data_IF_566620616274
#
_entry.id   IF_566620616274
#
_cell.length_a   1.000
_cell.length_b   1.000
_cell.length_c   1.000
_cell.angle_alpha   90.00
_cell.angle_beta   90.00
_cell.angle_gamma   90.00
#
_symmetry.space_group_name_H-M   'P 1'
#
loop_
_entity.id
_entity.type
_entity.pdbx_description
1 polymer ?
#
# COMPACT_ATOMS: atom_id res chain seq x y z
N UNK A 1 55.29 3.36 19.01
CA UNK A 1 54.03 3.24 18.14
C UNK A 1 52.75 2.90 18.81
N UNK A 2 52.05 4.15 18.78
CA UNK A 2 50.70 3.99 19.57
C UNK A 2 49.76 4.23 18.51
N UNK A 3 48.65 3.12 17.93
CA UNK A 3 47.95 3.96 16.78
C UNK A 3 46.70 4.55 17.70
N UNK A 4 46.71 6.03 16.70
CA UNK A 4 45.18 6.80 17.49
C UNK A 4 44.13 6.30 16.47
N UNK A 5 43.43 6.06 16.94
CA UNK A 5 41.47 5.82 16.90
C UNK A 5 41.31 6.53 16.69
N UNK A 6 40.90 7.31 14.73
CA UNK A 6 40.37 8.25 14.44
C UNK A 6 38.88 8.05 14.53
N UNK A 7 37.76 8.24 15.22
CA UNK A 7 36.48 8.10 15.18
C UNK A 7 35.72 9.28 14.17
N UNK A 8 35.27 8.36 12.95
CA UNK A 8 34.55 8.68 12.65
C UNK A 8 32.88 9.76 13.10
N UNK A 9 32.23 10.34 13.08
CA UNK A 9 31.16 11.17 13.22
C UNK A 9 30.29 11.06 12.15
N UNK A 10 29.55 10.39 11.57
CA UNK A 10 28.53 10.53 10.57
C UNK A 10 27.18 11.95 10.94
N UNK A 11 27.58 13.06 10.97
CA UNK A 11 26.56 13.65 10.47
C UNK A 11 25.26 13.59 9.79
N UNK A 12 23.82 12.94 10.66
CA UNK A 12 23.42 12.69 9.22
C UNK A 12 22.48 13.98 9.54
N UNK A 13 22.21 14.65 8.69
CA UNK A 13 21.20 15.71 8.80
C UNK A 13 19.93 14.95 7.99
N UNK A 14 18.69 14.99 8.91
CA UNK A 14 17.40 14.48 8.39
C UNK A 14 16.49 15.73 7.85
N UNK A 15 16.73 15.51 5.89
CA UNK A 15 15.54 16.92 5.37
C UNK A 15 14.13 16.70 5.89
N UNK A 16 13.88 17.51 7.06
CA UNK A 16 12.85 17.45 7.18
C UNK A 16 11.66 17.93 6.12
N UNK A 17 11.09 17.35 5.28
CA UNK A 17 9.76 17.65 4.96
C UNK A 17 9.06 18.75 5.55
N UNK A 18 8.25 19.61 4.96
CA UNK A 18 7.59 20.81 5.54
C UNK A 18 6.24 19.90 5.65
N UNK A 19 6.23 19.87 6.61
CA UNK A 19 4.75 19.24 7.04
C UNK A 19 4.01 20.60 7.48
N UNK A 20 3.34 20.75 6.49
CA UNK A 20 1.68 21.84 6.78
C UNK A 20 1.50 21.93 8.08
N UNK A 21 1.30 22.64 8.71
CA UNK A 21 0.83 22.85 10.06
C UNK A 21 -0.26 23.17 9.67
N UNK A 22 -1.63 22.55 9.32
CA UNK A 22 -2.79 22.78 9.20
C UNK A 22 -3.45 21.47 10.10
N UNK A 23 -3.90 22.40 11.32
CA UNK A 23 -4.77 21.95 12.71
C UNK A 23 -5.36 20.63 12.42
N UNK A 24 -6.05 19.75 13.61
CA UNK A 24 -6.82 18.77 12.97
C UNK A 24 -8.31 19.16 12.36
N UNK A 25 -8.32 18.80 10.94
CA UNK A 25 -9.67 19.33 10.54
C UNK A 25 -10.35 17.61 11.69
N UNK A 26 -11.22 18.89 12.07
CA UNK A 26 -12.61 17.88 12.83
C UNK A 26 -13.74 17.45 11.39
N UNK A 27 -13.79 16.42 10.73
CA UNK A 27 -14.39 15.37 9.89
C UNK A 27 -15.61 15.73 10.97
N UNK A 28 -17.13 15.55 10.58
CA UNK A 28 -18.17 15.12 11.21
C UNK A 28 -18.06 13.60 11.08
N UNK A 29 -18.65 13.54 12.47
CA UNK A 29 -18.48 11.29 11.91
C UNK A 29 -19.64 10.91 11.35
N UNK A 30 -18.90 9.78 10.76
CA UNK A 30 -20.08 9.28 9.74
C UNK A 30 -21.36 8.73 10.18
N UNK A 31 -21.47 8.55 11.54
CA UNK A 31 -22.09 7.46 12.21
C UNK A 31 -23.60 8.80 12.28
N UNK A 32 -23.05 10.21 12.49
CA UNK A 32 -23.79 11.10 12.71
C UNK A 32 -24.46 11.44 11.16
N UNK A 33 -24.04 11.45 10.43
CA UNK A 33 -24.31 11.80 8.59
C UNK A 33 -25.34 10.64 8.41
N UNK A 34 -25.08 9.63 8.33
CA UNK A 34 -26.51 8.24 8.08
C UNK A 34 -27.16 8.28 8.70
N UNK A 35 -27.20 8.98 10.00
CA UNK A 35 -28.32 9.14 11.50
C UNK A 35 -29.18 10.20 10.48
N UNK A 36 -28.45 11.81 10.45
CA UNK A 36 -29.26 12.93 9.96
C UNK A 36 -29.85 12.87 8.42
N UNK A 37 -29.91 11.10 7.90
CA UNK A 37 -29.90 11.26 6.04
C UNK A 37 -31.59 11.08 6.01
N UNK A 38 -32.59 10.79 7.33
CA UNK A 38 -33.88 10.30 7.16
C UNK A 38 -34.01 9.16 5.96
N UNK A 39 -32.94 8.53 5.54
CA UNK A 39 -33.65 7.31 4.48
C UNK A 39 -34.44 6.31 4.55
N UNK A 40 -35.45 5.77 3.84
CA UNK A 40 -35.77 4.99 3.56
C UNK A 40 -36.33 3.86 2.81
N UNK A 41 -36.55 3.14 2.61
CA UNK A 41 -36.59 1.62 1.41
C UNK A 41 -35.47 1.66 0.66
N UNK A 42 -36.72 2.20 -0.78
CA UNK A 42 -35.55 2.46 -1.71
C UNK A 42 -34.69 3.26 -1.98
N UNK A 43 -34.80 4.28 -1.27
CA UNK A 43 -33.49 5.49 -0.90
C UNK A 43 -32.34 5.09 -0.27
N UNK A 44 -32.09 4.09 0.91
CA UNK A 44 -31.66 3.48 1.74
C UNK A 44 -30.82 2.72 0.95
N UNK A 45 -31.63 1.45 -0.21
CA UNK A 45 -30.80 0.75 -1.16
C UNK A 45 -30.36 1.72 -1.45
N UNK A 46 -30.87 2.54 -2.08
CA UNK A 46 -29.56 3.21 -3.49
C UNK A 46 -28.56 3.95 -2.96
N UNK A 47 -28.84 4.55 -1.72
CA UNK A 47 -27.40 5.16 -0.98
C UNK A 47 -26.31 3.80 -0.32
N UNK A 48 -26.74 2.90 -0.20
CA UNK A 48 -25.91 1.49 0.09
C UNK A 48 -25.10 1.24 -0.90
N UNK A 49 -26.03 0.83 -2.27
CA UNK A 49 -25.70 1.09 -3.58
C UNK A 49 -24.32 1.65 -4.26
N UNK A 50 -25.01 3.39 -3.89
CA UNK A 50 -23.86 3.98 -4.09
C UNK A 50 -22.40 4.60 -3.21
N UNK A 51 -22.68 4.08 -2.02
CA UNK A 51 -21.48 3.89 -0.86
C UNK A 51 -20.74 2.50 -1.47
N UNK A 52 -21.16 1.63 -2.03
CA UNK A 52 -20.53 0.43 -2.05
C UNK A 52 -19.94 0.62 -3.49
N UNK A 53 -19.96 1.46 -4.55
CA UNK A 53 -19.91 1.65 -5.80
C UNK A 53 -18.40 2.94 -5.35
N UNK A 54 -18.48 3.42 -4.41
CA UNK A 54 -17.09 4.57 -4.34
C UNK A 54 -16.57 3.57 -3.19
N UNK A 55 -16.59 2.80 -2.22
CA UNK A 55 -15.52 2.16 -1.91
C UNK A 55 -15.25 1.08 -2.79
N UNK A 56 -15.52 0.67 -4.18
CA UNK A 56 -14.60 0.10 -4.95
C UNK A 56 -13.94 0.47 -5.81
N UNK A 57 -14.50 1.78 -6.00
CA UNK A 57 -13.65 2.85 -6.81
C UNK A 57 -12.02 3.13 -5.63
N UNK A 58 -12.67 3.59 -3.99
CA UNK A 58 -11.40 3.64 -3.33
C UNK A 58 -10.39 2.29 -3.63
N UNK A 59 -11.11 1.66 -3.53
CA UNK A 59 -10.38 0.10 -3.35
C UNK A 59 -9.28 0.03 -4.56
N UNK A 60 -10.11 0.13 -5.73
CA UNK A 60 -9.32 -0.36 -7.05
C UNK A 60 -8.14 1.25 -7.02
N UNK A 61 -8.04 2.23 -6.47
CA UNK A 61 -6.97 3.34 -6.80
C UNK A 61 -6.10 2.75 -5.68
N UNK A 62 -6.79 2.17 -4.30
CA UNK A 62 -5.37 1.44 -3.72
C UNK A 62 -4.34 0.48 -4.25
N UNK A 63 -4.94 -0.70 -5.29
CA UNK A 63 -4.55 -1.40 -6.32
C UNK A 63 -3.91 -0.59 -6.42
N UNK A 64 -3.85 -0.06 -6.99
CA UNK A 64 -2.39 0.82 -7.97
C UNK A 64 -1.50 1.82 -7.24
N UNK A 65 -1.51 1.76 -5.94
CA UNK A 65 -0.72 2.86 -5.05
C UNK A 65 0.25 1.08 -5.17
N UNK A 66 -0.75 -0.27 -4.57
CA UNK A 66 0.40 -1.27 -4.21
C UNK A 66 0.96 -2.11 -5.61
N UNK A 67 0.22 -1.71 -6.86
CA UNK A 67 1.02 -1.93 -7.92
C UNK A 67 2.30 -1.32 -7.81
N UNK A 68 2.56 0.13 -7.95
CA UNK A 68 3.25 1.05 -8.06
C UNK A 68 4.40 0.78 -6.59
N UNK A 69 3.71 0.83 -5.56
CA UNK A 69 4.77 0.10 -4.57
C UNK A 69 5.68 -0.85 -4.97
N UNK A 70 5.25 -1.72 -5.23
CA UNK A 70 5.76 -3.20 -5.96
C UNK A 70 6.55 -3.07 -7.09
N UNK A 71 6.05 -1.88 -8.05
CA UNK A 71 7.06 -1.85 -8.89
C UNK A 71 8.36 -1.21 -8.80
N UNK A 72 7.97 -0.28 -7.69
CA UNK A 72 9.60 0.59 -6.98
C UNK A 72 10.18 -0.50 -6.08
N UNK A 73 9.86 -1.09 -5.18
CA UNK A 73 10.11 -2.45 -4.31
C UNK A 73 11.16 -3.02 -5.64
N UNK A 74 10.38 -3.84 -6.25
CA UNK A 74 11.18 -4.60 -7.24
C UNK A 74 12.48 -3.73 -8.04
N UNK A 75 12.87 -2.55 -8.08
CA UNK A 75 14.16 -1.74 -8.57
C UNK A 75 15.11 -2.01 -7.63
N UNK A 76 14.76 -2.07 -6.32
CA UNK A 76 14.97 -1.57 -5.08
C UNK A 76 15.94 -2.59 -4.49
N UNK A 77 17.36 -3.08 -4.76
CA UNK A 77 18.37 -4.24 -4.32
C UNK A 77 18.25 -3.85 -3.22
N UNK A 78 18.29 -5.11 -2.10
CA UNK A 78 18.09 -5.43 -0.49
C UNK A 78 19.13 -6.70 -0.48
N UNK A 79 20.35 -6.81 0.54
CA UNK A 79 20.79 -7.77 1.27
C UNK A 79 19.56 -8.83 1.46
N UNK A 80 19.89 -9.94 1.14
CA UNK A 80 19.60 -11.40 1.47
C UNK A 80 19.48 -11.15 2.72
N UNK A 81 18.02 -11.31 3.21
CA UNK A 81 17.55 -11.44 4.85
C UNK A 81 16.51 -12.68 5.48
N UNK A 82 16.59 -13.56 6.63
CA UNK A 82 15.62 -14.24 6.70
C UNK A 82 14.02 -13.39 6.54
N UNK A 83 13.33 -14.52 5.80
CA UNK A 83 11.74 -13.86 6.18
C UNK A 83 11.33 -13.37 4.43
N UNK A 84 12.34 -13.25 3.39
CA UNK A 84 12.21 -12.15 2.63
C UNK A 84 11.22 -13.85 1.60
N UNK A 85 10.44 -13.74 0.92
CA UNK A 85 9.18 -14.38 0.05
C UNK A 85 10.07 -14.33 -1.55
N UNK A 86 11.13 -15.60 -1.70
CA UNK A 86 11.93 -15.88 -2.66
C UNK A 86 10.65 -16.87 -3.58
N UNK A 87 9.46 -17.26 -3.03
CA UNK A 87 8.68 -17.70 -3.98
C UNK A 87 7.81 -17.67 -5.42
N UNK A 88 8.29 -16.02 -5.45
CA UNK A 88 7.47 -15.20 -6.63
C UNK A 88 8.27 -15.15 -7.43
N UNK A 89 9.81 -15.02 -7.37
CA UNK A 89 10.69 -14.87 -8.27
C UNK A 89 10.47 -15.43 -9.67
N UNK A 90 10.09 -14.92 -10.82
CA UNK A 90 10.49 -15.91 -11.99
C UNK A 90 11.79 -15.80 -12.74
N UNK A 91 12.02 -17.60 -13.23
CA UNK A 91 13.49 -17.03 -13.36
C UNK A 91 14.07 -16.08 -13.52
N UNK A 92 14.23 -14.86 -13.78
CA UNK A 92 14.66 -14.29 -13.96
C UNK A 92 16.67 -13.83 -13.35
N UNK A 93 17.45 -14.52 -14.27
CA UNK A 93 18.83 -14.10 -14.35
C UNK A 93 19.38 -12.89 -13.30
N UNK A 94 19.06 -13.43 -12.18
CA UNK A 94 19.76 -12.21 -10.98
C UNK A 94 21.48 -12.62 -11.25
N UNK A 95 21.91 -12.11 -11.37
CA UNK A 95 23.68 -11.58 -11.18
C UNK A 95 23.92 -12.14 -10.04
N UNK A 96 23.74 -12.02 -8.97
CA UNK A 96 23.76 -12.39 -7.66
C UNK A 96 22.91 -12.92 -6.77
N UNK A 97 23.11 -14.30 -6.38
CA UNK A 97 21.71 -14.67 -5.57
C UNK A 97 21.74 -14.16 -4.16
N UNK A 98 23.13 -13.19 -3.79
CA UNK A 98 23.32 -12.62 -2.04
C UNK A 98 21.95 -11.42 -2.01
N UNK A 99 21.54 -10.77 -3.22
CA UNK A 99 20.62 -9.88 -3.58
C UNK A 99 19.08 -10.03 -3.75
N UNK A 100 18.33 -9.54 -2.98
CA UNK A 100 16.73 -9.71 -3.20
C UNK A 100 15.82 -8.56 -3.17
N UNK A 101 14.78 -8.72 -4.11
CA UNK A 101 13.72 -7.11 -4.35
C UNK A 101 13.29 -6.61 -3.33
N UNK A 102 12.86 -5.35 -3.09
CA UNK A 102 12.47 -4.78 -1.77
C UNK A 102 10.55 -4.91 -1.84
N UNK A 103 10.24 -5.36 -2.92
CA UNK A 103 9.15 -6.37 -2.74
C UNK A 103 8.65 -7.83 -2.57
N UNK A 104 9.97 -8.22 -1.88
CA UNK A 104 9.48 -9.46 -1.49
C UNK A 104 9.12 -9.27 0.20
N UNK A 105 8.79 -7.88 0.39
CA UNK A 105 8.43 -7.95 1.83
C UNK A 105 7.10 -6.96 1.88
N UNK A 106 6.70 -6.73 0.68
CA UNK A 106 5.45 -5.91 0.04
C UNK A 106 4.54 -6.22 1.28
N UNK A 107 3.88 -7.54 1.45
CA UNK A 107 2.90 -7.89 2.46
C UNK A 107 3.17 -7.46 3.66
N UNK A 108 4.14 -7.27 4.08
CA UNK A 108 5.13 -7.24 5.88
C UNK A 108 4.71 -5.69 6.31
N UNK A 109 5.55 -4.88 4.88
CA UNK A 109 5.09 -3.51 4.94
C UNK A 109 3.56 -2.92 4.80
N UNK A 110 3.04 -3.52 4.13
CA UNK A 110 1.44 -3.11 3.80
C UNK A 110 1.16 -4.06 5.86
N UNK A 111 1.46 -5.12 6.27
CA UNK A 111 0.18 -5.10 6.99
C UNK A 111 0.70 -4.11 7.98
N UNK A 112 1.92 -3.07 8.24
CA UNK A 112 2.88 -2.45 9.65
C UNK A 112 1.50 -1.43 8.89
N UNK A 113 1.77 -0.21 7.54
CA UNK A 113 1.25 0.61 6.96
C UNK A 113 -0.61 0.75 6.79
N UNK A 114 -1.01 -0.76 6.87
CA UNK A 114 -2.79 -0.71 7.10
C UNK A 114 -3.21 -0.93 8.75
N UNK A 115 -1.65 -1.24 9.47
CA UNK A 115 -2.61 -1.71 11.22
C UNK A 115 -3.24 -3.24 10.89
N UNK A 116 -2.94 -4.21 10.06
CA UNK A 116 -3.68 -5.25 9.78
C UNK A 116 -2.53 -6.80 9.88
N UNK A 117 -2.93 -7.89 10.19
CA UNK A 117 -2.33 -9.06 10.29
C UNK A 117 -1.58 -9.64 8.77
N UNK A 118 -0.63 -9.87 8.85
CA UNK A 118 0.59 -10.27 7.79
C UNK A 118 -0.21 -11.45 6.98
N UNK A 119 -1.19 -12.04 7.27
CA UNK A 119 -1.72 -13.08 6.68
C UNK A 119 -2.91 -12.23 5.69
N UNK A 120 -3.32 -11.16 6.28
CA UNK A 120 -4.50 -10.70 5.28
C UNK A 120 -4.07 -9.75 4.56
N UNK A 121 -2.88 -9.05 4.57
CA UNK A 121 -1.86 -8.08 4.27
C UNK A 121 -1.26 -8.82 2.62
N UNK A 122 -1.27 -10.78 2.87
CA UNK A 122 -0.48 -11.04 1.71
C UNK A 122 -1.65 -11.60 0.75
N UNK A 123 -3.15 -11.96 1.10
CA UNK A 123 -3.68 -12.07 0.45
C UNK A 123 -4.58 -10.59 -0.24
N UNK A 124 -4.55 -9.74 0.54
CA UNK A 124 -4.82 -8.20 -0.23
C UNK A 124 -3.78 -7.65 -1.35
N UNK A 125 -2.34 -8.14 -0.98
CA UNK A 125 -1.81 -7.80 -2.01
C UNK A 125 -1.64 -8.30 -2.86
N UNK A 126 -1.81 -9.89 -3.30
CA UNK A 126 -1.88 -11.10 -4.03
C UNK A 126 -3.06 -10.21 -4.87
N UNK A 127 -4.36 -10.26 -4.58
CA UNK A 127 -5.70 -9.60 -5.24
C UNK A 127 -5.76 -8.65 -5.82
N UNK A 128 -4.97 -7.28 -4.85
CA UNK A 128 -4.95 -5.99 -5.73
C UNK A 128 -4.07 -6.05 -6.88
N UNK A 129 -2.50 -6.60 -7.07
CA UNK A 129 -1.51 -7.05 -7.83
C UNK A 129 -2.45 -7.80 -9.03
N UNK A 130 -2.71 -8.82 -8.83
CA UNK A 130 -3.66 -9.54 -9.92
C UNK A 130 -4.93 -8.61 -10.71
N UNK A 131 -5.78 -8.16 -9.67
CA UNK A 131 -6.38 -6.90 -10.31
C UNK A 131 -5.85 -5.85 -11.38
N UNK A 132 -4.47 -5.25 -10.91
CA UNK A 132 -4.07 -4.42 -11.91
C UNK A 132 -3.52 -5.22 -12.68
N UNK A 133 -2.61 -6.17 -12.77
CA UNK A 133 -1.52 -6.78 -13.71
C UNK A 133 -2.68 -7.77 -14.91
N UNK A 134 -3.47 -8.14 -14.24
CA UNK A 134 -4.41 -9.69 -15.19
C UNK A 134 -5.74 -8.86 -15.21
N UNK A 135 -6.26 -8.20 -14.75
CA UNK A 135 -7.62 -7.59 -15.29
C UNK A 135 -7.50 -6.02 -15.14
N UNK A 136 -6.48 -5.40 -15.79
CA UNK A 136 -6.34 -3.66 -16.23
C UNK A 136 -7.79 -2.97 -16.76
N UNK A 137 -8.70 -3.43 -17.43
CA UNK A 137 -10.22 -3.21 -17.91
C UNK A 137 -10.92 -3.36 -16.65
N UNK A 138 -10.98 -3.88 -16.09
CA UNK A 138 -12.04 -4.31 -14.58
C UNK A 138 -11.01 -3.19 -13.61
N UNK A 139 -10.26 -3.28 -13.68
CA UNK A 139 -9.80 -2.36 -12.59
C UNK A 139 -10.30 -0.75 -12.94
N UNK A 140 -9.52 -0.49 -14.04
CA UNK A 140 -10.31 0.67 -14.76
C UNK A 140 -11.54 1.17 -14.37
N UNK A 141 -12.34 0.37 -14.89
CA UNK A 141 -13.94 0.45 -15.00
C UNK A 141 -14.45 0.11 -14.06
N UNK A 142 -13.73 -0.14 -12.30
CA UNK A 142 -14.27 0.08 -11.23
C UNK A 142 -13.42 1.51 -10.64
N UNK A 143 -12.25 1.68 -10.74
CA UNK A 143 -11.67 3.02 -10.29
C UNK A 143 -12.78 4.46 -10.90
N UNK A 144 -13.09 3.99 -12.24
CA UNK A 144 -14.54 5.21 -12.68
C UNK A 144 -15.76 4.76 -12.67
N UNK A 145 -16.02 4.00 -11.26
CA UNK A 145 -17.44 3.52 -10.95
C UNK A 145 -18.00 3.28 -11.84
N UNK A 146 -18.17 2.51 -12.78
CA UNK A 146 -19.08 1.86 -13.97
C UNK A 146 -19.58 0.77 -13.87
N UNK A 147 -18.68 -0.19 -12.85
CA UNK A 147 -19.15 -1.16 -12.10
C UNK A 147 -18.97 -1.74 -10.65
#
# INVERSE_FOLDING_TARGET
>A
MTATAERFWVEVTPRLSAVRDEGPVVLPRLTGLAASAGLEGVELDAELASVHRQMSALAAYRAGLIERKATLGARQPLPFAPGARTDTRPDADVDDPSLQAADDFLPDEVAVLLNMSVASARYLVDDDLALVRQFPVVWHALADGRI
#
